data_IF_866951864387
#
_entry.id   IF_866951864387
#
_cell.length_a   1.000
_cell.length_b   1.000
_cell.length_c   1.000
_cell.angle_alpha   90.00
_cell.angle_beta   90.00
_cell.angle_gamma   90.00
#
_symmetry.space_group_name_H-M   'P 1'
#
loop_
_entity.id
_entity.type
_entity.pdbx_description
1 polymer ?
#
# COMPACT_ATOMS: atom_id res chain seq x y z
N UNK A 1 17.89 5.77 -4.49
CA UNK A 1 17.11 6.71 -3.86
C UNK A 1 16.08 6.13 -2.90
N UNK A 2 16.27 6.23 -1.57
CA UNK A 2 15.29 4.53 -0.62
C UNK A 2 13.97 5.76 -1.21
N UNK A 3 13.10 4.66 -1.11
CA UNK A 3 11.52 4.86 -1.03
C UNK A 3 11.06 4.86 0.60
N UNK A 4 10.53 5.55 1.01
CA UNK A 4 10.17 6.07 2.31
C UNK A 4 8.68 5.92 2.64
N UNK A 5 7.92 5.90 1.80
CA UNK A 5 6.36 5.89 1.52
C UNK A 5 5.90 5.93 0.46
N UNK A 6 4.98 4.87 0.63
CA UNK A 6 3.54 4.60 -0.86
C UNK A 6 2.63 4.91 -0.20
N UNK A 7 1.51 5.67 -1.10
CA UNK A 7 0.11 4.95 -0.84
C UNK A 7 -0.74 4.49 -2.39
N UNK A 8 -1.10 3.69 -2.31
CA UNK A 8 -1.51 2.59 -3.00
C UNK A 8 -3.03 2.24 -2.95
N UNK A 9 -3.27 2.29 -4.09
CA UNK A 9 -4.87 2.02 -4.75
C UNK A 9 -4.70 0.97 -4.49
N UNK A 10 -5.79 -0.42 -3.73
CA UNK A 10 -5.56 -1.87 -3.97
C UNK A 10 -7.17 -2.84 -4.00
N UNK A 11 -7.45 -2.94 -4.73
CA UNK A 11 -8.78 -3.88 -4.86
C UNK A 11 -8.40 -5.09 -4.41
N UNK A 12 -9.42 -6.29 -3.85
CA UNK A 12 -9.39 -7.24 -3.25
C UNK A 12 -10.92 -7.51 -3.80
N UNK A 13 -10.96 -8.95 -3.22
CA UNK A 13 -12.29 -9.45 -3.31
C UNK A 13 -12.85 -9.12 -2.12
N UNK A 14 -14.61 -9.34 -1.83
CA UNK A 14 -14.91 -9.27 -0.88
C UNK A 14 -14.96 -10.72 0.63
N UNK A 15 -14.40 -12.06 -0.19
CA UNK A 15 -13.92 -13.01 0.66
C UNK A 15 -12.34 -12.78 0.91
N UNK A 16 -11.49 -12.86 0.34
CA UNK A 16 -10.05 -13.20 0.97
C UNK A 16 -9.16 -12.54 -0.22
N UNK A 17 -8.31 -11.53 -0.02
CA UNK A 17 -7.38 -11.61 1.42
C UNK A 17 -8.33 -10.71 2.79
N UNK A 18 -8.35 -10.97 3.78
CA UNK A 18 -8.69 -10.19 5.05
C UNK A 18 -7.86 -9.11 4.83
N UNK A 19 -8.26 -8.16 5.74
CA UNK A 19 -7.04 -7.16 5.66
C UNK A 19 -6.14 -6.94 6.61
N UNK A 20 -6.36 -8.04 8.09
CA UNK A 20 -5.29 -8.05 8.53
C UNK A 20 -4.11 -8.94 7.93
N UNK A 21 -4.58 -10.20 7.13
CA UNK A 21 -3.45 -10.51 6.41
C UNK A 21 -3.00 -10.07 5.42
N UNK A 22 -3.82 -8.94 4.66
CA UNK A 22 -2.61 -8.33 3.81
C UNK A 22 -1.84 -7.20 4.46
N UNK A 23 -1.99 -6.66 5.82
CA UNK A 23 -1.39 -6.02 6.49
C UNK A 23 -0.19 -7.07 6.93
N UNK A 24 -0.23 -7.64 7.56
CA UNK A 24 1.31 -8.55 7.69
C UNK A 24 2.09 -9.10 6.74
N UNK A 25 1.32 -9.76 5.66
CA UNK A 25 2.22 -10.02 4.28
C UNK A 25 2.94 -8.68 3.68
N UNK A 26 2.25 -7.54 3.49
CA UNK A 26 3.01 -6.00 3.94
C UNK A 26 4.19 -6.08 4.57
N UNK A 27 3.91 -6.11 6.00
CA UNK A 27 4.45 -5.60 7.29
C UNK A 27 6.06 -6.51 7.03
N UNK A 28 5.79 -7.32 6.37
CA UNK A 28 6.49 -8.51 6.59
C UNK A 28 8.01 -7.83 5.24
N UNK A 29 7.36 -7.61 4.27
CA UNK A 29 8.83 -7.11 3.52
C UNK A 29 9.60 -6.11 3.56
N UNK A 30 10.74 -6.30 3.29
CA UNK A 30 12.43 -5.48 3.70
C UNK A 30 11.63 -3.65 3.47
N UNK A 31 12.24 -3.18 4.24
CA UNK A 31 12.41 -2.12 4.35
C UNK A 31 10.92 -1.45 5.07
N UNK A 32 9.95 -2.42 5.31
CA UNK A 32 8.87 -1.98 5.52
C UNK A 32 8.83 -1.62 7.45
N UNK A 33 8.28 -0.48 7.85
CA UNK A 33 7.91 -0.35 9.52
C UNK A 33 6.64 -0.41 9.92
N UNK A 34 5.94 0.46 9.00
CA UNK A 34 4.45 0.36 8.97
C UNK A 34 3.59 0.45 7.86
N UNK A 35 2.40 0.00 8.26
CA UNK A 35 0.87 -0.27 7.34
C UNK A 35 0.20 0.12 7.77
N UNK A 36 -0.49 1.06 7.20
CA UNK A 36 -2.11 1.51 7.08
C UNK A 36 -2.81 0.65 6.44
N UNK A 37 -4.34 0.49 6.24
CA UNK A 37 -5.32 -0.20 5.79
C UNK A 37 -6.61 0.39 5.66
N UNK A 38 -7.35 1.34 5.08
CA UNK A 38 -8.18 1.60 5.09
C UNK A 38 -9.02 1.36 3.73
N UNK A 39 -10.43 0.83 4.06
CA UNK A 39 -11.56 0.85 2.97
C UNK A 39 -11.96 2.26 2.22
N UNK A 40 -12.04 2.16 1.21
CA UNK A 40 -12.29 3.18 0.60
C UNK A 40 -13.37 3.18 -0.01
N UNK A 41 -14.27 1.81 -0.75
CA UNK A 41 -14.96 1.56 -0.94
C UNK A 41 -15.70 0.11 -1.05
N UNK A 42 -16.97 -0.64 -1.07
CA UNK A 42 -17.28 -2.08 -0.95
C UNK A 42 -18.74 -2.03 -2.12
N UNK A 43 -18.04 -2.37 -3.00
CA UNK A 43 -19.11 -3.30 -4.22
C UNK A 43 -19.36 -4.80 -4.09
N UNK A 44 -20.23 -5.23 -5.33
CA UNK A 44 -20.82 -6.48 -5.06
C UNK A 44 -19.91 -7.64 -4.67
N UNK A 45 -18.48 -7.27 -5.53
CA UNK A 45 -17.47 -8.56 -5.66
C UNK A 45 -16.21 -7.76 -5.10
N UNK A 46 -16.12 -6.70 -4.72
CA UNK A 46 -14.71 -6.22 -4.91
C UNK A 46 -14.88 -5.29 -3.50
N UNK A 47 -13.93 -5.03 -2.87
CA UNK A 47 -13.88 -3.90 -2.11
C UNK A 47 -12.21 -3.50 -2.44
N UNK A 48 -12.55 -2.25 -2.41
CA UNK A 48 -11.20 -1.05 -2.61
C UNK A 48 -10.60 -0.47 -1.45
N UNK A 49 -9.39 -0.12 -1.30
CA UNK A 49 -8.39 -0.14 -0.28
C UNK A 49 -7.40 1.43 -0.36
N UNK A 50 -7.44 1.72 0.42
CA UNK A 50 -6.05 2.71 0.32
C UNK A 50 -5.28 2.43 1.32
N UNK A 51 -4.02 1.73 0.92
CA UNK A 51 -3.01 1.43 1.79
C UNK A 51 -2.17 2.08 1.92
N UNK A 52 -1.19 2.67 3.32
CA UNK A 52 -0.11 3.34 3.16
C UNK A 52 0.53 2.26 3.58
N UNK A 53 1.96 2.55 3.08
CA UNK A 53 2.87 1.65 3.84
C UNK A 53 4.67 3.09 3.83
N UNK A 54 4.73 2.74 4.83
CA UNK A 54 5.62 3.73 5.20
C UNK A 54 6.75 2.95 6.32
N UNK A 55 8.18 3.51 5.53
CA UNK A 55 9.71 2.56 6.45
C UNK A 55 11.15 3.27 5.29
N UNK A 56 12.02 2.39 5.49
CA UNK A 56 13.34 2.74 5.18
C UNK A 56 13.98 2.04 3.88
N UNK A 57 14.19 2.68 2.66
CA UNK A 57 14.65 1.79 1.79
C UNK A 57 13.62 0.29 1.38
N UNK A 58 12.05 0.85 1.19
CA UNK A 58 10.79 -0.15 0.94
C UNK A 58 11.57 -0.90 -0.31
N UNK A 59 11.48 -1.96 -0.82
CA UNK A 59 11.81 -3.24 -1.36
C UNK A 59 10.65 -2.92 -1.80
N UNK A 60 10.14 -1.72 -3.36
CA UNK A 60 8.80 -1.74 -3.89
C UNK A 60 8.18 -3.08 -5.03
N UNK A 61 9.26 -3.80 -5.31
CA UNK A 61 8.81 -5.04 -6.33
C UNK A 61 9.08 -6.36 -5.05
N UNK A 62 9.23 -6.48 -4.24
CA UNK A 62 8.43 -7.41 -3.01
C UNK A 62 7.59 -7.33 -2.34
N UNK A 63 7.27 -5.36 -2.11
CA UNK A 63 6.56 -5.04 -1.86
C UNK A 63 4.50 -5.32 -2.79
N UNK A 64 4.70 -5.01 -4.54
CA UNK A 64 3.75 -5.50 -5.07
C UNK A 64 3.51 -7.07 -5.24
N UNK A 65 4.70 -7.79 -4.89
CA UNK A 65 4.36 -9.54 -5.67
C UNK A 65 3.90 -9.63 -4.09
N UNK A 66 3.61 -9.11 -2.86
CA UNK A 66 3.64 -9.65 -1.64
C UNK A 66 1.95 -9.52 -1.56
N UNK A 67 1.30 -8.35 -1.92
CA UNK A 67 0.33 -7.64 -2.31
C UNK A 67 -0.52 -8.35 -3.28
N UNK A 68 -0.14 -9.18 -4.21
CA UNK A 68 -0.36 -10.10 -5.80
C UNK A 68 -0.29 -11.36 -4.84
N UNK A 69 0.03 -12.05 -3.94
CA UNK A 69 0.65 -13.12 -3.85
C UNK A 69 -1.01 -13.56 -3.08
N UNK A 70 -1.66 -12.76 -2.02
CA UNK A 70 -3.04 -12.62 -1.35
C UNK A 70 -4.13 -12.92 -2.31
N UNK A 71 -4.31 -12.44 -3.39
CA UNK A 71 -5.25 -12.39 -4.37
C UNK A 71 -5.87 -10.92 -4.77
N UNK A 72 -5.24 -9.90 -3.94
CA UNK A 72 -5.08 -8.76 -4.01
C UNK A 72 -4.86 -7.69 -5.37
N UNK A 73 -4.79 -6.91 -5.82
CA UNK A 73 -4.44 -6.09 -7.32
C UNK A 73 -4.40 -4.50 -6.58
N UNK A 74 -2.63 -4.61 -7.01
CA UNK A 74 -2.64 -2.97 -6.94
C UNK A 74 -3.17 -2.37 -8.54
N UNK A 75 -4.11 -1.07 -8.13
CA UNK A 75 -4.90 -0.50 -8.86
C UNK A 75 -3.59 0.68 -9.41
N UNK A 76 -3.18 1.58 -8.47
CA UNK A 76 -2.29 2.34 -8.85
C UNK A 76 -1.70 2.58 -7.91
N UNK A 77 -0.43 3.57 -8.06
CA UNK A 77 0.07 4.18 -6.92
C UNK A 77 0.02 5.20 -6.89
N UNK A 78 -0.77 6.03 -6.00
CA UNK A 78 -1.48 6.86 -6.09
C UNK A 78 -0.27 8.44 -5.37
N UNK A 79 0.54 7.83 -4.29
CA UNK A 79 1.61 8.51 -3.69
C UNK A 79 3.12 7.90 -3.53
N UNK A 80 4.41 8.89 -4.05
CA UNK A 80 5.41 8.04 -3.56
C UNK A 80 6.34 9.36 -2.91
N UNK A 81 6.76 8.86 -1.81
CA UNK A 81 7.86 9.54 -1.10
C UNK A 81 8.93 8.99 -0.98
N UNK A 82 9.95 9.58 -1.48
CA UNK A 82 11.57 9.27 -1.54
C UNK A 82 12.44 9.75 -1.63
N UNK A 83 13.73 9.94 -0.50
CA UNK A 83 14.73 10.55 -0.69
C UNK A 83 15.04 11.08 1.18
N UNK A 84 15.59 11.45 1.88
CA UNK A 84 16.20 11.08 3.06
C UNK A 84 15.49 11.21 4.07
N UNK A 85 14.29 11.52 4.07
CA UNK A 85 13.18 11.87 4.77
C UNK A 85 12.16 11.83 4.31
N UNK A 86 11.13 11.82 4.82
CA UNK A 86 9.72 11.66 4.23
C UNK A 86 9.14 13.14 4.10
N UNK A 87 8.70 13.62 2.87
CA UNK A 87 8.29 14.79 2.88
C UNK A 87 6.61 14.76 2.23
N UNK A 88 6.03 15.25 3.30
CA UNK A 88 4.27 15.73 3.52
C UNK A 88 3.81 16.11 1.81
N UNK A 89 2.80 15.77 1.19
CA UNK A 89 2.45 16.26 0.08
C UNK A 89 1.75 17.38 0.62
N UNK A 90 1.89 18.50 0.01
CA UNK A 90 1.66 20.03 -0.03
C UNK A 90 0.73 20.64 -1.48
N UNK A 91 -0.72 19.73 -1.45
CA UNK A 91 -1.23 20.11 -2.23
C UNK A 91 -1.25 21.47 -2.64
N UNK A 92 -1.60 21.46 -4.31
CA UNK A 92 -1.69 22.74 -5.37
C UNK A 92 -2.79 23.53 -4.87
N UNK A 93 -2.67 24.71 -4.41
CA UNK A 93 -4.24 25.77 -3.95
C UNK A 93 -4.02 26.02 -6.05
N UNK A 94 -5.50 25.61 -6.11
CA UNK A 94 -5.83 26.21 -7.29
C UNK A 94 -6.24 27.51 -7.39
#
# INVERSE_FOLDING_TARGET
>A
MPVRRLVLDVDKTVGEPDLIDLALVIEAVSGVQAVNIAVTEIDIETVGTNVTVEGDAIDVEALNRAIERTGAVVHSVDEVVAGAYTLENTPRSR
#
